data_IF_763888525233
#
_entry.id   IF_763888525233
#
_cell.length_a   1.000
_cell.length_b   1.000
_cell.length_c   1.000
_cell.angle_alpha   90.00
_cell.angle_beta   90.00
_cell.angle_gamma   90.00
#
_symmetry.space_group_name_H-M   'P 1'
#
loop_
_entity.id
_entity.type
_entity.pdbx_description
1 polymer ?
#
# COMPACT_ATOMS: atom_id res chain seq x y z
N UNK A 1 6.13 -5.32 9.09
CA UNK A 1 6.81 -4.90 7.83
C UNK A 1 7.71 -3.70 7.50
N UNK A 2 7.31 -2.69 8.22
CA UNK A 2 8.40 -1.75 8.02
C UNK A 2 9.10 -1.43 9.43
N UNK A 3 8.77 -2.49 10.50
CA UNK A 3 9.68 -1.90 11.30
C UNK A 3 10.58 -3.35 11.36
N UNK A 4 10.43 -4.40 10.41
CA UNK A 4 10.78 -5.48 10.41
C UNK A 4 11.99 -5.63 9.03
N UNK A 5 11.00 -5.75 7.71
CA UNK A 5 12.02 -6.08 6.78
C UNK A 5 12.88 -4.40 6.55
N UNK A 6 12.39 -3.22 6.81
CA UNK A 6 12.68 -2.19 6.42
C UNK A 6 13.25 -1.76 7.77
N UNK A 7 13.52 -2.30 9.07
CA UNK A 7 14.13 -1.62 9.73
C UNK A 7 13.97 -0.14 10.15
N UNK A 8 12.73 0.18 9.80
CA UNK A 8 12.75 1.90 9.91
C UNK A 8 11.34 1.57 10.67
N UNK A 9 11.16 2.86 11.56
CA UNK A 9 9.88 3.12 12.46
C UNK A 9 9.47 4.08 11.34
N UNK A 10 7.63 3.54 10.87
CA UNK A 10 7.09 4.95 10.10
C UNK A 10 6.48 5.71 12.16
N UNK A 11 6.30 6.83 12.01
CA UNK A 11 5.64 8.10 12.75
C UNK A 11 4.62 8.74 12.15
N UNK A 12 4.44 8.66 10.49
CA UNK A 12 3.06 9.40 10.02
C UNK A 12 2.56 8.38 8.93
N UNK A 13 1.41 8.05 8.84
CA UNK A 13 1.08 7.11 7.95
C UNK A 13 -0.03 7.66 7.24
N UNK A 14 -0.40 8.15 6.17
CA UNK A 14 -1.28 8.92 5.43
C UNK A 14 -2.03 7.62 4.34
N UNK A 15 -3.50 7.71 4.67
CA UNK A 15 -4.08 7.40 3.56
C UNK A 15 -5.03 7.94 2.94
N UNK A 16 -5.74 7.41 2.04
CA UNK A 16 -7.01 8.40 1.41
C UNK A 16 -7.92 7.87 2.19
N UNK A 17 -8.76 8.58 2.18
CA UNK A 17 -10.36 8.37 2.75
C UNK A 17 -11.44 7.11 2.64
N UNK A 18 -10.71 6.18 1.86
CA UNK A 18 -10.89 4.62 1.96
C UNK A 18 -11.21 4.52 3.67
N UNK A 19 -12.11 3.33 4.09
CA UNK A 19 -13.10 2.86 4.71
C UNK A 19 -11.51 2.23 5.54
N UNK A 20 -11.14 1.53 4.53
CA UNK A 20 -10.42 0.45 5.16
C UNK A 20 -9.29 0.50 6.20
N UNK A 21 -8.72 2.27 5.95
CA UNK A 21 -7.46 2.73 7.53
C UNK A 21 -9.02 2.85 8.00
N UNK A 22 -9.83 3.53 8.12
CA UNK A 22 -10.44 4.08 9.27
C UNK A 22 -11.25 3.18 10.33
N UNK A 23 -10.54 2.14 10.47
CA UNK A 23 -11.22 1.38 11.12
C UNK A 23 -10.35 0.88 12.64
N UNK A 24 -11.37 0.78 14.39
CA UNK A 24 -11.18 1.35 15.22
C UNK A 24 -9.88 -0.05 15.72
N UNK A 25 -9.62 -0.87 15.36
CA UNK A 25 -8.52 -2.10 15.01
C UNK A 25 -7.54 -1.58 14.68
N UNK A 26 -7.49 -0.72 13.68
CA UNK A 26 -6.26 0.21 12.57
C UNK A 26 -5.95 1.51 13.64
N UNK A 27 -6.67 2.05 14.20
CA UNK A 27 -6.89 3.59 14.94
C UNK A 27 -5.94 2.49 16.55
N UNK A 28 -5.80 1.85 17.08
CA UNK A 28 -5.62 0.81 18.41
C UNK A 28 -4.19 0.54 17.99
N UNK A 29 -4.14 -0.13 16.75
CA UNK A 29 -2.84 -0.54 16.36
C UNK A 29 -1.31 0.91 16.12
N UNK A 30 -1.78 2.16 15.51
CA UNK A 30 -1.46 3.00 15.27
C UNK A 30 -0.79 3.61 16.60
N UNK A 31 -2.03 3.74 17.27
CA UNK A 31 -1.53 4.33 18.78
C UNK A 31 -0.58 4.01 19.40
N UNK A 32 -0.80 2.14 19.69
CA UNK A 32 0.05 1.10 20.09
C UNK A 32 1.62 1.35 20.16
N UNK A 33 1.78 1.42 18.62
CA UNK A 33 3.26 2.29 17.54
C UNK A 33 3.54 3.59 17.67
N UNK A 34 2.85 4.43 18.40
CA UNK A 34 2.68 5.94 17.97
C UNK A 34 3.13 6.22 16.84
N UNK A 35 2.21 5.79 16.14
CA UNK A 35 1.77 6.23 14.20
C UNK A 35 1.17 7.04 14.56
N UNK A 36 1.41 8.17 13.95
CA UNK A 36 0.01 9.43 13.41
C UNK A 36 -0.65 9.01 12.01
N UNK A 37 -1.82 8.62 12.23
CA UNK A 37 -2.46 8.36 10.49
C UNK A 37 -3.06 9.61 10.29
N UNK A 38 -2.96 9.88 9.55
CA UNK A 38 -3.94 11.08 8.53
C UNK A 38 -4.53 10.80 7.27
N UNK A 39 -5.46 10.57 7.16
CA UNK A 39 -6.69 10.68 6.61
C UNK A 39 -6.48 11.91 5.25
N UNK A 40 -6.49 11.62 4.13
CA UNK A 40 -6.57 12.94 2.89
C UNK A 40 -7.73 12.78 2.57
N UNK A 41 -8.55 14.36 2.95
CA UNK A 41 -9.36 14.38 2.23
C UNK A 41 -9.67 14.31 0.45
N UNK A 42 -10.57 13.97 -0.14
CA UNK A 42 -10.84 13.31 -1.28
C UNK A 42 -10.40 14.34 -2.63
N UNK A 43 -9.79 15.83 -2.41
CA UNK A 43 -8.91 16.46 -3.27
C UNK A 43 -7.74 16.57 -2.70
N UNK A 44 -6.63 15.81 -2.40
CA UNK A 44 -5.55 15.70 -2.21
C UNK A 44 -4.89 15.01 -3.14
N UNK A 45 -4.78 14.75 -4.05
CA UNK A 45 -4.25 13.46 -5.20
C UNK A 45 -2.93 13.72 -5.25
N UNK A 46 -1.91 14.71 -5.55
CA UNK A 46 -0.64 14.70 -5.43
C UNK A 46 -0.16 14.39 -4.53
N UNK A 47 -0.70 14.35 -3.41
CA UNK A 47 0.07 13.36 -2.04
C UNK A 47 -0.36 12.19 -2.13
N UNK A 48 -0.93 11.44 -2.60
CA UNK A 48 -1.05 10.27 -2.96
C UNK A 48 -1.01 9.37 -3.94
N UNK A 49 -0.43 10.44 -5.27
CA UNK A 49 -0.15 10.40 -6.72
C UNK A 49 1.55 9.17 -6.47
N UNK A 50 2.36 9.61 -5.46
CA UNK A 50 3.54 8.90 -4.74
C UNK A 50 3.52 7.83 -4.74
N UNK A 51 2.28 7.53 -4.06
CA UNK A 51 2.00 6.01 -3.72
C UNK A 51 1.40 5.59 -4.80
N UNK A 52 0.39 5.87 -5.34
CA UNK A 52 -0.13 5.31 -6.74
C UNK A 52 0.65 4.91 -7.68
N UNK A 53 2.20 6.01 -8.14
CA UNK A 53 2.91 6.17 -8.90
C UNK A 53 3.55 4.82 -8.64
N UNK A 54 3.94 4.50 -7.43
CA UNK A 54 4.92 3.34 -6.81
C UNK A 54 4.14 2.25 -6.80
N UNK A 55 2.95 1.74 -6.86
CA UNK A 55 2.28 0.95 -6.48
C UNK A 55 1.97 0.28 -8.41
N UNK A 56 1.95 1.44 -9.54
CA UNK A 56 1.45 0.95 -10.47
C UNK A 56 3.12 0.12 -11.14
N UNK A 57 4.28 1.26 -10.84
CA UNK A 57 5.71 0.86 -11.08
C UNK A 57 5.72 -1.05 -10.76
N UNK A 58 5.36 -1.02 -9.65
CA UNK A 58 5.84 -2.75 -8.86
C UNK A 58 4.35 -3.52 -9.62
N UNK A 59 3.41 -2.77 -9.84
CA UNK A 59 2.67 -3.95 -10.90
C UNK A 59 3.13 -4.28 -12.18
N UNK A 60 3.26 -3.48 -12.65
CA UNK A 60 4.08 -3.37 -13.99
C UNK A 60 6.02 -4.05 -13.68
N UNK A 61 6.56 -3.94 -13.04
CA UNK A 61 7.54 -4.56 -13.00
C UNK A 61 7.28 -6.35 -12.78
N UNK A 62 6.09 -6.32 -11.65
CA UNK A 62 5.90 -7.74 -11.49
C UNK A 62 5.23 -8.63 -12.70
N UNK A 63 4.52 -7.81 -13.29
CA UNK A 63 3.94 -8.19 -14.87
C UNK A 63 5.24 -8.63 -15.71
N UNK A 64 5.97 -7.61 -16.25
CA UNK A 64 7.05 -7.97 -16.43
C UNK A 64 8.02 -8.83 -16.42
N UNK A 65 8.22 -8.98 -15.19
CA UNK A 65 8.96 -10.59 -14.51
C UNK A 65 8.17 -11.67 -14.50
N UNK A 66 7.20 -11.45 -14.31
CA UNK A 66 6.01 -12.87 -14.47
C UNK A 66 6.03 -13.33 -16.59
N UNK A 67 6.19 -12.58 -17.14
CA UNK A 67 6.49 -12.76 -18.63
C UNK A 67 7.94 -13.53 -19.17
N UNK A 68 8.33 -12.65 -18.32
CA UNK A 68 10.19 -12.95 -18.36
C UNK A 68 10.25 -14.44 -18.64
N UNK A 69 9.90 -15.00 -17.18
CA UNK A 69 9.81 -15.74 -16.39
C UNK A 69 8.73 -17.31 -16.93
N UNK A 70 7.99 -17.22 -18.36
CA UNK A 70 6.73 -17.54 -18.62
C UNK A 70 6.14 -18.23 -17.07
N UNK A 71 5.70 -17.41 -16.45
CA UNK A 71 4.85 -18.07 -15.04
C UNK A 71 3.64 -18.73 -15.62
N UNK A 72 3.71 -19.82 -15.03
CA UNK A 72 1.81 -20.31 -15.18
C UNK A 72 0.76 -19.31 -14.80
N UNK A 73 -0.36 -19.34 -16.01
CA UNK A 73 -1.06 -18.11 -15.63
C UNK A 73 -1.98 -18.47 -13.97
N UNK A 74 -2.19 -19.33 -13.44
CA UNK A 74 -2.36 -19.46 -12.46
C UNK A 74 -1.83 -19.22 -11.17
N UNK A 75 0.10 -18.40 -11.58
CA UNK A 75 0.23 -18.15 -10.38
C UNK A 75 -0.19 -16.47 -9.93
N UNK A 76 -0.50 -15.68 -11.46
CA UNK A 76 -1.19 -14.44 -11.69
C UNK A 76 -2.13 -13.91 -10.86
N UNK A 77 -2.39 -14.70 -10.27
CA UNK A 77 -3.21 -13.74 -8.89
C UNK A 77 -4.26 -12.77 -9.25
N UNK A 78 -4.65 -13.03 -10.86
CA UNK A 78 -6.16 -12.34 -11.09
C UNK A 78 -7.29 -12.76 -10.87
N UNK A 79 -8.15 -11.83 -10.37
CA UNK A 79 -9.30 -11.68 -10.32
C UNK A 79 -9.49 -11.79 -11.48
N UNK A 80 -10.19 -12.92 -11.67
CA UNK A 80 -11.11 -13.55 -12.95
C UNK A 80 -12.28 -12.54 -12.85
N UNK A 81 -12.50 -11.62 -13.73
CA UNK A 81 -13.93 -11.46 -14.09
C UNK A 81 -13.82 -11.30 -15.71
#
# INVERSE_FOLDING_TARGET
MVETQFHEKIQVLRSDNGKEYSNQILSNFFQEKGIVHHSSCTNTPQQNGVAERKNRHLLEVARSLMFTTHAPKYLWGGYSH
#
